data_IF_988182710328
#
_entry.id   IF_988182710328
#
_cell.length_a   1.000
_cell.length_b   1.000
_cell.length_c   1.000
_cell.angle_alpha   90.00
_cell.angle_beta   90.00
_cell.angle_gamma   90.00
#
_symmetry.space_group_name_H-M   'P 1'
#
loop_
_entity.id
_entity.type
_entity.pdbx_description
1 polymer ?
#
# COMPACT_ATOMS: atom_id res chain seq x y z
N UNK A 1 -13.87 11.65 -12.81
CA UNK A 1 -12.28 12.54 -12.92
C UNK A 1 -12.54 12.98 -11.50
N UNK A 2 -11.31 12.39 -10.62
CA UNK A 2 -11.38 12.64 -9.38
C UNK A 2 -10.30 12.34 -8.59
N UNK A 3 -8.62 12.23 -10.11
CA UNK A 3 -7.30 12.29 -9.74
C UNK A 3 -6.92 13.81 -9.76
N UNK A 4 -7.19 14.64 -10.22
CA UNK A 4 -6.51 16.14 -10.80
C UNK A 4 -6.09 16.85 -9.37
N UNK A 5 -6.46 16.50 -8.19
CA UNK A 5 -6.40 17.17 -6.97
C UNK A 5 -4.95 16.65 -5.84
N UNK A 6 -4.89 15.94 -6.22
CA UNK A 6 -3.71 15.55 -5.45
C UNK A 6 -2.07 15.82 -5.73
N UNK A 7 -1.95 16.34 -7.37
CA UNK A 7 -0.66 16.20 -7.87
C UNK A 7 -0.20 17.82 -7.98
N UNK A 8 -0.22 18.30 -6.85
CA UNK A 8 0.24 19.45 -7.00
C UNK A 8 1.91 19.73 -7.79
N UNK A 9 2.40 20.50 -8.64
CA UNK A 9 4.02 20.31 -9.32
C UNK A 9 4.89 19.57 -8.01
N UNK A 10 4.72 19.97 -6.67
CA UNK A 10 5.75 20.26 -5.84
C UNK A 10 5.36 18.61 -4.95
N UNK A 11 4.41 17.95 -5.24
CA UNK A 11 3.54 16.91 -4.51
C UNK A 11 4.39 15.64 -5.23
N UNK A 12 4.50 15.88 -6.65
CA UNK A 12 5.17 14.58 -7.39
C UNK A 12 6.35 14.54 -7.16
N UNK A 13 7.54 15.81 -7.04
CA UNK A 13 8.65 15.90 -6.82
C UNK A 13 9.17 15.22 -5.32
N UNK A 14 8.14 15.64 -4.15
CA UNK A 14 8.25 15.12 -2.50
C UNK A 14 8.20 13.41 -2.94
N UNK A 15 7.11 12.64 -3.57
CA UNK A 15 7.01 11.28 -3.86
C UNK A 15 8.03 10.63 -4.80
N UNK A 16 8.49 11.12 -5.32
CA UNK A 16 10.21 10.62 -6.00
C UNK A 16 11.21 10.66 -5.34
N UNK A 17 11.00 11.93 -4.50
CA UNK A 17 12.09 11.85 -3.24
C UNK A 17 12.00 10.56 -2.27
N UNK A 18 10.69 10.39 -1.72
CA UNK A 18 10.64 9.20 -0.68
C UNK A 18 10.71 7.97 -1.80
N UNK A 19 10.19 7.52 -2.26
CA UNK A 19 10.21 6.94 -3.39
C UNK A 19 11.50 5.91 -3.78
N UNK A 20 12.70 6.67 -4.09
CA UNK A 20 14.01 6.73 -4.10
C UNK A 20 14.83 6.66 -2.80
N UNK A 21 14.08 7.26 -1.64
CA UNK A 21 14.61 7.03 -0.24
C UNK A 21 13.97 5.83 0.23
N UNK A 22 12.95 5.31 0.41
CA UNK A 22 12.36 4.52 1.11
C UNK A 22 11.78 2.91 -0.19
N UNK A 23 12.26 3.42 -1.31
CA UNK A 23 11.57 2.38 -2.22
C UNK A 23 9.99 1.84 -2.10
N UNK A 24 9.60 2.65 -1.88
CA UNK A 24 7.87 3.06 -1.58
C UNK A 24 7.18 3.44 -3.19
N UNK A 25 6.43 2.30 -3.67
CA UNK A 25 5.86 2.96 -4.88
C UNK A 25 4.57 3.35 -4.41
N UNK A 26 4.07 4.07 -5.79
CA UNK A 26 2.96 4.59 -5.82
C UNK A 26 1.98 4.57 -6.85
N UNK A 27 0.75 4.43 -6.57
CA UNK A 27 -0.16 3.94 -7.83
C UNK A 27 -1.46 4.89 -7.64
N UNK A 28 -1.79 5.51 -8.72
CA UNK A 28 -3.06 5.92 -8.85
C UNK A 28 -4.17 4.97 -9.07
N UNK A 29 -4.56 5.20 -8.11
CA UNK A 29 -5.80 3.84 -8.08
C UNK A 29 -7.17 4.40 -8.29
N UNK A 30 -7.73 4.27 -9.71
CA UNK A 30 -8.71 4.05 -10.26
C UNK A 30 -9.88 2.93 -9.48
N UNK A 31 -11.25 4.08 -8.71
CA UNK A 31 -12.05 3.54 -8.09
C UNK A 31 -13.14 2.45 -8.64
N UNK A 32 -13.27 3.42 -9.83
CA UNK A 32 -14.36 2.73 -11.06
C UNK A 32 -13.80 1.58 -11.30
N UNK A 33 -12.99 1.62 -12.08
CA UNK A 33 -12.23 -0.20 -12.55
C UNK A 33 -10.62 0.22 -11.55
N UNK A 34 -10.63 -0.84 -10.91
CA UNK A 34 -9.45 -1.03 -10.52
C UNK A 34 -8.34 -1.59 -11.57
N UNK A 35 -8.82 -2.37 -12.54
CA UNK A 35 -7.54 -2.93 -13.32
C UNK A 35 -7.12 -1.90 -14.27
N UNK A 36 -7.73 -0.54 -14.25
CA UNK A 36 -7.25 0.24 -15.10
C UNK A 36 -6.13 1.61 -14.14
N UNK A 37 -5.85 1.01 -12.93
CA UNK A 37 -5.10 2.05 -12.10
C UNK A 37 -3.82 1.68 -12.63
N UNK A 38 -3.09 3.08 -12.61
CA UNK A 38 -1.89 3.71 -13.33
C UNK A 38 -0.82 3.49 -11.83
N UNK A 39 0.53 2.37 -12.56
CA UNK A 39 1.78 2.85 -11.58
C UNK A 39 2.65 3.99 -11.54
N UNK A 40 2.41 5.04 -10.89
CA UNK A 40 3.17 6.15 -11.20
C UNK A 40 4.79 5.73 -10.77
N UNK A 41 4.97 5.44 -9.61
CA UNK A 41 6.42 4.95 -9.08
C UNK A 41 6.26 3.59 -8.93
N UNK A 42 7.38 2.51 -9.64
CA UNK A 42 7.08 1.03 -9.10
C UNK A 42 8.24 1.28 -8.33
N UNK A 43 7.48 0.09 -7.26
CA UNK A 43 8.13 0.03 -5.74
C UNK A 43 8.96 -0.94 -5.87
N UNK A 44 10.36 -1.53 -5.67
CA UNK A 44 11.00 -2.02 -5.06
C UNK A 44 10.97 -3.27 -4.22
N UNK A 45 10.93 -4.16 -4.96
CA UNK A 45 10.50 -5.78 -4.12
C UNK A 45 11.64 -5.90 -2.51
N UNK A 46 11.69 -5.88 -1.17
CA UNK A 46 12.64 -6.04 -0.47
C UNK A 46 12.10 -7.77 -0.14
N UNK A 47 13.36 -8.30 -0.33
CA UNK A 47 13.24 -9.88 0.45
C UNK A 47 13.43 -10.01 1.76
N UNK A 48 13.02 -8.92 2.18
CA UNK A 48 13.03 -8.51 3.90
C UNK A 48 12.01 -7.77 4.18
N UNK A 49 10.76 -7.87 5.22
CA UNK A 49 9.78 -6.67 5.21
C UNK A 49 10.39 -5.81 6.24
N UNK A 50 10.18 -4.62 6.52
CA UNK A 50 10.61 -3.31 7.25
C UNK A 50 9.60 -3.67 8.21
N UNK A 51 9.68 -4.52 9.79
CA UNK A 51 8.82 -4.37 10.41
C UNK A 51 8.73 -2.81 11.47
N UNK A 52 10.11 -2.06 11.42
CA UNK A 52 9.56 -0.77 11.92
C UNK A 52 8.67 0.21 11.37
N UNK A 53 8.76 0.40 9.59
CA UNK A 53 7.77 0.84 9.03
C UNK A 53 6.00 0.25 9.21
N UNK A 54 5.95 -1.01 9.35
CA UNK A 54 4.37 -1.94 10.03
C UNK A 54 4.54 -1.16 11.18
N UNK A 55 5.51 -1.11 12.20
CA UNK A 55 4.64 -1.13 13.42
C UNK A 55 4.32 0.44 13.77
N UNK A 56 5.49 1.42 12.71
CA UNK A 56 4.50 2.68 12.66
C UNK A 56 2.86 3.02 11.95
N UNK A 57 2.79 2.14 11.05
CA UNK A 57 1.26 2.58 10.47
C UNK A 57 0.55 1.55 11.14
N UNK A 58 0.81 0.21 12.06
CA UNK A 58 -0.36 0.03 12.87
C UNK A 58 -0.32 0.95 14.12
N UNK A 59 0.30 1.43 14.78
CA UNK A 59 0.10 2.69 15.54
C UNK A 59 -0.55 3.88 15.29
N UNK A 60 -0.53 4.42 13.59
CA UNK A 60 -1.57 4.90 13.02
C UNK A 60 -2.22 5.10 12.35
N UNK A 61 -2.86 3.54 12.51
CA UNK A 61 -3.87 3.14 12.12
C UNK A 61 -4.28 1.85 12.10
N UNK A 62 -4.65 1.31 13.16
CA UNK A 62 -5.12 0.23 14.19
C UNK A 62 -5.71 -0.45 13.14
N UNK A 63 -6.64 -0.31 12.31
CA UNK A 63 -7.10 -1.24 11.04
C UNK A 63 -6.19 -2.16 10.13
N UNK A 64 -4.83 -1.63 10.16
CA UNK A 64 -3.91 -2.13 9.96
C UNK A 64 -3.31 -3.31 10.45
N UNK A 65 -3.65 -2.98 11.49
CA UNK A 65 -3.29 -4.49 13.02
C UNK A 65 -3.81 -5.46 12.50
N UNK A 66 -4.99 -5.36 12.36
CA UNK A 66 -6.31 -6.38 11.69
C UNK A 66 -5.87 -7.30 10.66
N UNK A 67 -5.21 -6.66 9.33
CA UNK A 67 -5.09 -6.66 8.34
C UNK A 67 -3.41 -8.03 8.14
N UNK A 68 -2.35 -7.38 9.06
CA UNK A 68 -1.44 -8.25 9.49
C UNK A 68 -1.19 -9.09 10.25
N UNK A 69 -2.74 -9.72 10.85
CA UNK A 69 -3.21 -10.73 11.90
C UNK A 69 -3.56 -11.84 10.89
N UNK A 70 -4.22 -11.01 9.47
CA UNK A 70 -4.47 -12.38 8.80
C UNK A 70 -3.66 -12.42 7.70
N UNK A 71 -2.42 -11.59 7.32
CA UNK A 71 -1.42 -12.05 6.75
C UNK A 71 -0.64 -13.01 7.58
N UNK A 72 -0.67 -13.00 8.79
CA UNK A 72 0.38 -13.57 9.26
C UNK A 72 -1.04 -15.64 9.56
N UNK A 73 -1.95 -15.01 9.73
CA UNK A 73 -2.83 -16.59 9.63
C UNK A 73 -2.37 -17.40 8.20
N UNK A 74 -2.83 -16.49 7.14
CA UNK A 74 -2.40 -17.07 5.80
C UNK A 74 -0.99 -17.69 6.14
N UNK A 75 0.10 -17.00 6.33
CA UNK A 75 1.42 -17.40 6.21
C UNK A 75 1.14 -18.88 6.97
N UNK A 76 0.89 -19.32 7.63
CA UNK A 76 0.96 -20.13 8.84
C UNK A 76 0.13 -20.90 8.71
N UNK A 77 -1.00 -20.85 8.02
CA UNK A 77 -2.11 -22.09 8.10
C UNK A 77 -2.05 -22.25 6.18
N UNK A 78 -2.46 -21.50 5.40
CA UNK A 78 -2.73 -21.14 4.29
C UNK A 78 -4.40 -20.85 3.98
N UNK A 79 -4.82 -20.89 5.39
CA UNK A 79 -6.48 -20.55 5.27
C UNK A 79 -6.59 -19.08 4.65
N UNK A 80 -7.82 -19.28 3.97
CA UNK A 80 -8.30 -17.75 3.38
C UNK A 80 -9.46 -17.44 3.79
N UNK A 81 -9.77 -16.10 5.22
CA UNK A 81 -10.88 -16.19 5.42
C UNK A 81 -11.77 -14.91 4.85
N UNK A 82 -12.35 -15.92 3.84
CA UNK A 82 -13.66 -15.20 2.10
C UNK A 82 -14.28 -13.82 3.16
N UNK A 83 -15.09 -14.01 4.39
CA UNK A 83 -15.57 -13.33 4.60
C UNK A 83 -15.41 -11.68 4.63
N UNK A 84 -13.50 -11.81 4.80
CA UNK A 84 -13.36 -10.67 4.47
C UNK A 84 -13.15 -10.08 3.31
N UNK A 85 -13.45 -10.72 1.77
CA UNK A 85 -13.15 -10.61 0.88
C UNK A 85 -14.89 -9.59 0.18
N UNK A 86 -14.25 -8.50 0.35
CA UNK A 86 -15.48 -7.94 -0.43
C UNK A 86 -16.42 -8.75 -1.71
N UNK A 87 -17.78 -8.55 -1.64
CA UNK A 87 -18.80 -8.84 -2.65
C UNK A 87 -18.74 -7.85 -3.74
#
# INVERSE_FOLDING_TARGET
>A
MATTAVMGEHTEAELRILSALHDIGVIVLNIDNPSESEILLPARRKTQTDWQSVNRIVEQNKDFETFIEYVAIYYQSGKIVEKNWNR
#
